data_IF_278881376793
#
_entry.id   IF_278881376793
#
_cell.length_a   1.000
_cell.length_b   1.000
_cell.length_c   1.000
_cell.angle_alpha   90.00
_cell.angle_beta   90.00
_cell.angle_gamma   90.00
#
_symmetry.space_group_name_H-M   'P 1'
#
loop_
_entity.id
_entity.type
_entity.pdbx_description
1 polymer ?
#
# COMPACT_ATOMS: atom_id res chain seq x y z
N UNK A 1 13.77 -7.93 -17.19
CA UNK A 1 12.45 -8.41 -17.33
C UNK A 1 11.33 -7.34 -16.98
N UNK A 2 10.78 -6.19 -17.75
CA UNK A 2 9.91 -5.70 -17.70
C UNK A 2 8.85 -5.82 -16.44
N UNK A 3 8.32 -5.32 -15.42
CA UNK A 3 7.83 -5.17 -14.69
C UNK A 3 6.12 -4.95 -15.33
N UNK A 4 5.30 -5.82 -15.61
CA UNK A 4 3.69 -5.57 -15.94
C UNK A 4 2.88 -5.75 -14.66
N UNK A 5 2.54 -4.26 -14.44
CA UNK A 5 1.65 -4.49 -13.84
C UNK A 5 0.38 -4.98 -13.93
N UNK A 6 -0.28 -5.38 -12.85
CA UNK A 6 -1.34 -6.61 -13.32
C UNK A 6 -2.82 -5.14 -12.81
N UNK A 7 -3.62 -5.01 -14.29
CA UNK A 7 -4.47 -3.44 -14.06
C UNK A 7 -4.97 -3.58 -13.22
N UNK A 8 -5.93 -4.76 -12.75
CA UNK A 8 -6.66 -5.02 -11.71
C UNK A 8 -6.19 -5.05 -10.22
N UNK A 9 -4.96 -5.45 -10.40
CA UNK A 9 -4.33 -5.46 -9.27
C UNK A 9 -3.92 -3.56 -8.62
N UNK A 10 -4.02 -3.32 -9.97
CA UNK A 10 -3.51 -1.65 -9.48
C UNK A 10 -4.85 -0.55 -8.72
N UNK A 11 -5.50 -1.13 -9.71
CA UNK A 11 -7.03 -0.38 -9.36
C UNK A 11 -7.78 -0.59 -7.71
N UNK A 12 -7.32 -2.38 -7.45
CA UNK A 12 -7.77 -2.66 -6.15
C UNK A 12 -6.97 -1.52 -5.58
N UNK A 13 -5.61 -1.86 -5.32
CA UNK A 13 -4.38 -1.05 -4.27
C UNK A 13 -4.78 0.31 -4.18
N UNK A 14 -5.25 1.33 -5.47
CA UNK A 14 -5.92 2.76 -5.06
C UNK A 14 -6.75 2.55 -4.72
N UNK A 15 -7.64 1.90 -4.73
CA UNK A 15 -9.07 2.42 -4.03
C UNK A 15 -8.84 1.95 -2.86
N UNK A 16 -8.38 0.77 -2.20
CA UNK A 16 -7.50 0.51 -1.08
C UNK A 16 -6.90 1.61 0.16
N UNK A 17 -6.19 2.60 -0.86
CA UNK A 17 -5.06 3.63 -0.33
C UNK A 17 -5.95 4.57 -0.34
N UNK A 18 -7.04 4.78 -1.01
CA UNK A 18 -8.28 5.96 -0.61
C UNK A 18 -8.81 5.65 0.64
N UNK A 19 -9.44 4.63 0.54
CA UNK A 19 -10.29 3.93 1.37
C UNK A 19 -9.23 4.12 3.17
N UNK A 20 -8.67 4.08 3.00
CA UNK A 20 -7.46 3.95 4.25
C UNK A 20 -7.60 5.46 4.62
N UNK A 21 -7.52 6.67 3.71
CA UNK A 21 -7.28 8.08 4.52
C UNK A 21 -8.21 9.41 3.60
N UNK A 22 -9.72 9.14 4.45
CA UNK A 22 -10.32 9.60 3.56
C UNK A 22 -10.55 10.98 3.84
N UNK A 23 -11.09 12.30 3.11
CA UNK A 23 -11.35 13.29 3.26
C UNK A 23 -12.07 14.06 4.84
N UNK A 24 -11.03 14.85 5.25
CA UNK A 24 -11.79 14.64 6.94
C UNK A 24 -11.03 14.50 7.69
N UNK A 25 -10.44 13.64 7.46
CA UNK A 25 -8.99 13.09 8.79
C UNK A 25 -7.81 13.92 9.20
N UNK A 26 -7.64 13.84 9.92
CA UNK A 26 -5.62 14.75 10.22
C UNK A 26 -5.22 13.76 9.02
N UNK A 27 -4.30 14.72 8.19
CA UNK A 27 -3.48 14.62 7.25
C UNK A 27 -2.31 13.62 8.11
N UNK A 28 -2.32 12.45 7.65
CA UNK A 28 -0.51 12.24 7.77
C UNK A 28 -0.02 12.33 6.77
N UNK A 29 1.09 12.44 7.02
CA UNK A 29 2.57 12.49 6.08
C UNK A 29 2.56 11.78 4.66
N UNK A 30 3.15 12.77 3.64
CA UNK A 30 3.04 12.03 2.56
C UNK A 30 3.62 10.87 1.90
N UNK A 31 4.97 10.40 3.21
CA UNK A 31 5.58 9.82 3.06
C UNK A 31 4.93 8.24 3.67
N UNK A 32 4.36 8.58 4.61
CA UNK A 32 3.36 7.55 5.22
C UNK A 32 2.41 7.14 4.60
N UNK A 33 1.21 8.21 3.47
CA UNK A 33 0.61 7.22 2.43
C UNK A 33 1.63 6.52 1.35
N UNK A 34 2.35 6.85 1.16
CA UNK A 34 3.43 6.84 0.14
C UNK A 34 3.59 5.20 0.15
N UNK A 35 4.46 5.02 1.97
CA UNK A 35 4.80 3.40 2.16
C UNK A 35 3.39 2.76 1.97
N UNK A 36 2.12 2.81 2.34
CA UNK A 36 0.91 2.76 2.22
C UNK A 36 0.63 1.95 0.72
N UNK A 37 0.74 2.98 0.09
CA UNK A 37 0.44 2.37 -1.27
C UNK A 37 1.14 1.96 -1.99
N UNK A 38 2.81 1.59 -1.80
CA UNK A 38 3.62 0.62 -2.26
C UNK A 38 3.45 -0.34 -1.92
N UNK A 39 3.17 -0.76 -0.59
CA UNK A 39 3.14 -2.05 -0.33
C UNK A 39 1.79 -2.45 -0.57
N UNK A 40 1.07 -1.74 -1.27
CA UNK A 40 -0.89 -1.99 -1.65
C UNK A 40 -0.31 -2.42 -3.22
N UNK A 41 0.63 -1.60 -3.90
CA UNK A 41 0.93 -2.03 -5.61
C UNK A 41 1.39 -3.25 -5.38
N UNK A 42 2.55 -3.41 -4.13
CA UNK A 42 3.54 -5.01 -4.24
C UNK A 42 2.44 -5.76 -4.29
N UNK A 43 1.90 -5.66 -3.11
CA UNK A 43 0.67 -7.50 -3.46
C UNK A 43 0.13 -7.71 -4.20
N UNK A 44 -0.90 -6.26 -4.55
CA UNK A 44 -1.58 -6.87 -5.73
C UNK A 44 -1.12 -6.59 -7.25
N UNK A 45 -0.56 -5.61 -7.33
CA UNK A 45 0.21 -5.85 -8.82
C UNK A 45 1.47 -6.53 -9.37
N UNK A 46 1.68 -6.49 -8.17
CA UNK A 46 3.76 -6.67 -8.15
C UNK A 46 4.26 -5.95 -8.54
N UNK A 47 4.12 -4.83 -8.03
CA UNK A 47 4.57 -3.66 -8.64
C UNK A 47 5.92 -3.71 -7.01
N UNK A 48 7.19 -3.14 -7.84
CA UNK A 48 8.28 -2.89 -6.71
C UNK A 48 8.19 -1.75 -6.09
N UNK A 49 8.61 -2.44 -4.75
CA UNK A 49 8.98 -0.96 -3.95
C UNK A 49 10.57 -0.38 -4.19
N UNK A 50 10.21 0.81 -4.58
CA UNK A 50 11.42 1.81 -4.19
C UNK A 50 11.96 2.45 -3.02
N UNK A 51 13.24 1.91 -2.81
CA UNK A 51 13.85 2.72 -1.62
C UNK A 51 14.27 3.88 -1.56
N UNK A 52 13.89 5.23 -1.51
CA UNK A 52 14.48 6.13 -2.42
C UNK A 52 15.02 6.69 -1.00
N UNK A 53 14.80 6.37 0.31
CA UNK A 53 15.01 7.58 1.80
C UNK A 53 16.25 6.54 2.19
N UNK A 54 17.09 7.25 2.39
CA UNK A 54 18.12 7.03 3.66
C UNK A 54 18.22 6.59 4.87
N UNK A 55 19.33 5.45 5.51
CA UNK A 55 18.97 4.90 6.67
C UNK A 55 19.09 6.16 8.16
N UNK A 56 18.48 6.25 8.67
CA UNK A 56 18.30 6.94 9.61
C UNK A 56 17.63 8.52 9.35
N UNK A 57 17.01 8.52 8.16
CA UNK A 57 15.82 9.84 8.01
C UNK A 57 14.67 9.40 8.37
N UNK A 58 13.85 10.55 9.16
CA UNK A 58 12.59 10.64 9.64
C UNK A 58 11.57 9.99 8.59
N UNK A 59 12.09 10.70 7.22
CA UNK A 59 11.12 10.55 6.31
C UNK A 59 10.89 8.91 5.66
N UNK A 60 12.07 7.68 6.21
CA UNK A 60 11.97 6.60 6.00
C UNK A 60 11.12 6.14 7.22
N UNK A 61 11.14 6.72 8.18
CA UNK A 61 10.94 6.12 9.47
C UNK A 61 9.20 5.96 8.99
N UNK A 62 8.64 7.35 8.45
CA UNK A 62 7.24 7.58 8.28
C UNK A 62 6.78 6.49 7.17
N UNK A 63 7.73 6.17 5.91
CA UNK A 63 7.95 5.19 4.90
C UNK A 63 7.44 3.95 5.18
N UNK A 64 8.19 3.20 6.15
CA UNK A 64 7.88 2.12 6.37
C UNK A 64 7.28 1.89 7.44
N UNK A 65 6.38 3.14 8.49
CA UNK A 65 5.14 2.98 9.36
C UNK A 65 4.25 2.68 8.19
N UNK A 66 4.67 3.30 6.86
CA UNK A 66 3.19 2.73 6.12
C UNK A 66 3.13 1.89 5.37
N UNK A 67 4.50 1.11 5.00
CA UNK A 67 4.24 0.23 4.58
C UNK A 67 3.74 -1.45 5.24
N UNK A 68 3.69 -0.83 6.89
CA UNK A 68 3.40 -1.92 8.21
C UNK A 68 1.91 -1.38 8.15
N UNK A 69 1.31 -0.42 8.09
CA UNK A 69 -0.08 -0.08 8.03
C UNK A 69 -0.74 -1.14 6.96
N UNK A 70 -0.56 -0.97 5.31
CA UNK A 70 -0.22 -1.22 3.90
C UNK A 70 -0.23 -2.73 4.48
N UNK A 71 0.50 -3.22 5.22
CA UNK A 71 0.15 -4.97 5.46
C UNK A 71 -0.71 -5.32 6.21
N UNK A 72 -1.59 -4.64 7.07
CA UNK A 72 -2.32 -4.92 7.69
C UNK A 72 -3.67 -4.58 7.04
N UNK A 73 -3.82 -3.71 5.81
CA UNK A 73 -4.93 -3.12 5.01
C UNK A 73 -4.76 -4.83 3.91
N UNK A 74 -3.53 -5.09 3.72
CA UNK A 74 -3.29 -6.21 2.52
C UNK A 74 -4.32 -7.60 3.15
N UNK A 75 -3.45 -7.74 4.74
CA UNK A 75 -3.74 -9.16 4.98
C UNK A 75 -5.74 -8.97 5.36
N UNK A 76 -6.34 -8.28 5.65
CA UNK A 76 -7.51 -7.75 5.96
C UNK A 76 -8.67 -8.11 4.75
N UNK A 77 -8.42 -7.36 3.28
CA UNK A 77 -8.74 -7.61 2.14
C UNK A 77 -8.76 -8.83 1.54
N UNK A 78 -7.44 -9.66 1.50
CA UNK A 78 -7.11 -10.94 1.44
C UNK A 78 -8.33 -11.66 2.12
N UNK A 79 -8.08 -11.62 3.80
CA UNK A 79 -9.24 -12.63 4.43
C UNK A 79 -10.48 -12.39 3.89
N UNK A 80 -10.93 -11.45 3.85
CA UNK A 80 -12.29 -10.81 3.27
C UNK A 80 -13.12 -11.37 1.58
N UNK A 81 -11.74 -11.70 0.53
CA UNK A 81 -11.51 -12.76 -0.59
C UNK A 81 -11.72 -14.29 -0.19
N UNK A 82 -11.22 -14.49 0.65
CA UNK A 82 -11.00 -16.00 1.18
C UNK A 82 -12.75 -16.01 1.98
N UNK A 83 -12.96 -15.23 2.63
CA UNK A 83 -14.32 -15.46 2.69
C UNK A 83 -15.88 -15.22 1.91
N UNK A 84 -15.33 -14.52 1.00
CA UNK A 84 -16.28 -14.46 0.05
C UNK A 84 -16.08 -15.53 -1.10
N UNK A 85 -15.20 -16.79 -1.16
CA UNK A 85 -14.91 -17.59 -2.04
C UNK A 85 -14.84 -17.39 -3.51
N UNK A 86 -13.83 -15.92 -3.66
CA UNK A 86 -13.05 -15.75 -4.94
C UNK A 86 -12.18 -16.20 -5.02
N UNK A 87 -11.91 -17.88 -5.49
CA UNK A 87 -10.66 -18.37 -5.34
C UNK A 87 -10.51 -18.27 -7.11
#
# INVERSE_FOLDING_TARGET
MPHIDQPGGVLLAERLAAEAFPSGREARSEQYKAGVKAFLLYVFASHPIKHEYKPGDPLRDAFYAGIDEGKHIAQREQRARRERGDS
#
